data_IF_968216211957
#
_entry.id   IF_968216211957
#
_cell.length_a   1.000
_cell.length_b   1.000
_cell.length_c   1.000
_cell.angle_alpha   90.00
_cell.angle_beta   90.00
_cell.angle_gamma   90.00
#
_symmetry.space_group_name_H-M   'P 1'
#
loop_
_entity.id
_entity.type
_entity.pdbx_description
1 polymer ?
#
# COMPACT_ATOMS: atom_id res chain seq x y z
N UNK A 1 -18.39 -0.57 10.58
CA UNK A 1 -17.63 -1.58 11.81
C UNK A 1 -16.57 -2.46 11.00
N UNK A 2 -15.37 -1.55 11.02
CA UNK A 2 -14.41 -2.16 10.26
C UNK A 2 -13.19 -1.92 11.46
N UNK A 3 -13.20 -2.89 12.28
CA UNK A 3 -12.21 -2.59 13.46
C UNK A 3 -11.37 -4.14 13.51
N UNK A 4 -10.17 -3.73 12.76
CA UNK A 4 -9.05 -5.29 12.92
C UNK A 4 -9.05 -5.98 14.08
N UNK A 5 -8.92 -7.11 13.37
CA UNK A 5 -8.95 -8.66 14.24
C UNK A 5 -7.92 -8.26 15.57
N UNK A 6 -7.01 -7.22 15.48
CA UNK A 6 -5.94 -7.17 16.44
C UNK A 6 -7.26 -6.25 17.74
N UNK A 7 -7.71 -5.46 17.51
CA UNK A 7 -8.41 -4.53 18.17
C UNK A 7 -9.38 -5.38 19.13
N UNK A 8 -10.16 -5.85 18.01
CA UNK A 8 -10.89 -6.74 18.91
C UNK A 8 -10.67 -8.22 19.65
N UNK A 9 -9.46 -8.51 19.29
CA UNK A 9 -8.84 -9.63 20.15
C UNK A 9 -8.44 -9.11 21.79
N UNK A 10 -7.34 -7.24 21.43
CA UNK A 10 -7.21 -6.78 22.89
C UNK A 10 -8.61 -6.06 23.83
N UNK A 11 -9.83 -5.97 23.20
CA UNK A 11 -10.82 -6.03 23.91
C UNK A 11 -11.03 -6.65 24.31
N UNK A 12 -11.21 -8.03 23.95
CA UNK A 12 -11.65 -9.19 24.34
C UNK A 12 -11.02 -9.61 25.35
N UNK A 13 -9.55 -8.96 25.76
CA UNK A 13 -8.46 -9.65 26.85
C UNK A 13 -8.61 -8.76 27.90
N UNK A 14 -8.69 -7.57 27.83
CA UNK A 14 -8.69 -6.41 28.97
C UNK A 14 -9.86 -5.33 28.93
N UNK A 15 -10.84 -5.55 29.56
CA UNK A 15 -12.24 -5.22 29.23
C UNK A 15 -12.10 -3.73 29.88
N UNK A 16 -11.35 -3.52 31.02
CA UNK A 16 -10.74 -2.53 31.37
C UNK A 16 -10.26 -1.03 30.97
N UNK A 17 -9.70 -1.17 30.03
CA UNK A 17 -8.68 -0.32 29.25
C UNK A 17 -9.67 0.04 28.26
N UNK A 18 -10.54 1.11 29.11
CA UNK A 18 -11.60 2.21 28.35
C UNK A 18 -11.28 2.89 27.73
N UNK A 19 -10.00 2.81 26.73
CA UNK A 19 -9.23 3.54 25.80
C UNK A 19 -9.96 3.79 24.88
N UNK A 20 -10.42 5.32 23.97
CA UNK A 20 -10.72 4.98 22.73
C UNK A 20 -9.59 4.74 21.67
N UNK A 21 -9.36 3.76 21.43
CA UNK A 21 -8.63 3.08 21.16
C UNK A 21 -8.69 2.78 19.50
N UNK A 22 -8.12 3.95 18.74
CA UNK A 22 -7.58 4.49 17.39
C UNK A 22 -6.95 3.40 16.55
N UNK A 23 -7.29 2.42 15.52
CA UNK A 23 -6.02 1.91 14.79
C UNK A 23 -5.08 2.39 14.70
N UNK A 24 -3.88 1.45 14.35
CA UNK A 24 -2.66 2.10 14.41
C UNK A 24 -2.85 3.03 12.98
N UNK A 25 -2.17 4.42 13.03
CA UNK A 25 -2.13 4.94 11.74
C UNK A 25 -1.37 4.47 10.87
N UNK A 26 -0.39 3.22 11.25
CA UNK A 26 0.35 3.16 10.53
C UNK A 26 -0.28 1.73 9.51
N UNK A 27 -0.57 1.85 8.10
CA UNK A 27 -0.56 0.36 7.58
C UNK A 27 -0.32 -0.61 7.74
N UNK A 28 1.01 -0.57 7.64
CA UNK A 28 1.98 -1.38 7.58
C UNK A 28 1.95 -2.39 8.83
N UNK A 29 2.13 -1.79 10.15
CA UNK A 29 1.78 -2.34 11.70
C UNK A 29 0.49 -2.97 11.39
N UNK A 30 -0.90 -2.66 11.30
CA UNK A 30 -1.49 -3.70 11.30
C UNK A 30 -1.96 -4.66 9.82
N UNK A 31 -1.24 -4.39 8.78
CA UNK A 31 -1.07 -5.23 7.60
C UNK A 31 -0.53 -7.02 8.28
N UNK A 32 0.72 -6.04 9.59
CA UNK A 32 1.30 -7.18 9.96
C UNK A 32 1.13 -7.64 10.98
N UNK A 33 -0.52 -7.47 11.74
CA UNK A 33 -0.98 -7.36 13.05
C UNK A 33 -1.85 -8.44 12.47
N UNK A 34 -2.70 -8.17 11.35
CA UNK A 34 -4.10 -8.97 11.10
C UNK A 34 -3.46 -10.28 10.05
N UNK A 35 -2.12 -10.08 9.86
CA UNK A 35 -1.75 -11.23 8.57
C UNK A 35 -0.38 -12.04 8.96
N UNK A 36 -0.35 -11.22 10.17
CA UNK A 36 1.20 -12.04 10.37
C UNK A 36 2.52 -11.07 9.94
N UNK A 37 3.52 -11.86 10.63
CA UNK A 37 4.87 -11.02 10.14
C UNK A 37 4.63 -11.45 8.22
N UNK A 38 4.48 -12.16 7.67
CA UNK A 38 4.73 -12.58 6.55
C UNK A 38 4.12 -11.73 5.50
N UNK A 39 3.21 -11.10 5.84
CA UNK A 39 2.05 -10.51 5.06
C UNK A 39 2.31 -8.90 5.40
N UNK A 40 2.65 -8.51 6.28
CA UNK A 40 3.49 -7.49 6.55
C UNK A 40 4.57 -7.23 5.76
N UNK A 41 5.89 -8.04 5.54
CA UNK A 41 7.10 -8.38 4.18
C UNK A 41 6.42 -8.32 3.00
N UNK A 42 5.25 -9.02 2.83
CA UNK A 42 4.61 -8.96 1.64
C UNK A 42 3.96 -7.60 0.94
N UNK A 43 3.17 -6.70 2.01
CA UNK A 43 2.88 -5.37 2.01
C UNK A 43 3.77 -4.58 1.69
N UNK A 44 4.63 -4.47 2.49
CA UNK A 44 6.56 -3.73 2.94
C UNK A 44 6.77 -3.75 0.99
N UNK A 45 7.26 -5.50 0.33
CA UNK A 45 7.69 -5.77 -1.02
C UNK A 45 6.83 -5.15 -1.87
N UNK A 46 5.73 -5.40 -1.95
CA UNK A 46 4.68 -4.43 -2.73
C UNK A 46 4.74 -2.72 -2.50
N UNK A 47 5.04 -2.07 -1.66
CA UNK A 47 5.18 -0.82 -1.45
C UNK A 47 6.29 -0.30 -1.85
N UNK A 48 7.70 -0.85 -1.79
CA UNK A 48 8.90 -0.92 -2.34
C UNK A 48 9.62 -1.42 -4.15
N UNK A 49 8.69 -2.11 -4.25
CA UNK A 49 9.07 -2.76 -5.45
C UNK A 49 8.82 -1.82 -6.43
N UNK A 50 7.62 -1.03 -6.84
CA UNK A 50 7.64 0.13 -7.81
C UNK A 50 8.69 0.94 -7.59
N UNK A 51 9.27 1.49 -6.49
CA UNK A 51 10.39 2.43 -6.73
C UNK A 51 11.74 1.69 -6.76
N UNK A 52 12.01 -0.02 -6.63
CA UNK A 52 12.68 -0.20 -6.72
C UNK A 52 13.27 -0.37 -7.83
N UNK A 53 12.33 -0.97 -8.81
CA UNK A 53 11.98 -0.86 -10.38
C UNK A 53 12.20 0.53 -11.12
N UNK A 54 11.56 1.61 -10.74
CA UNK A 54 12.28 2.58 -11.17
C UNK A 54 13.59 3.17 -11.30
N UNK A 55 14.03 2.57 -9.83
CA UNK A 55 15.68 3.37 -9.71
C UNK A 55 16.61 2.31 -10.27
N UNK A 56 16.20 0.97 -10.62
CA UNK A 56 17.12 -0.06 -11.27
C UNK A 56 16.99 0.41 -12.80
N UNK A 57 15.93 0.97 -13.31
CA UNK A 57 15.87 0.84 -14.73
C UNK A 57 15.39 2.52 -15.34
N UNK A 58 15.99 3.14 -14.35
CA UNK A 58 15.55 5.01 -14.77
C UNK A 58 16.38 5.32 -15.84
N UNK A 59 17.77 4.22 -16.57
CA UNK A 59 18.15 4.90 -17.49
C UNK A 59 17.67 4.03 -18.78
N UNK A 60 16.87 3.42 -18.84
CA UNK A 60 15.93 2.62 -20.01
C UNK A 60 14.57 2.78 -20.05
N UNK A 61 13.83 3.66 -19.28
CA UNK A 61 12.65 3.85 -19.25
C UNK A 61 12.42 5.26 -19.95
N UNK A 62 11.16 5.74 -20.60
CA UNK A 62 10.85 6.23 -21.45
C UNK A 62 10.22 7.29 -20.29
N UNK A 63 10.49 8.41 -20.14
CA UNK A 63 9.47 9.70 -19.11
C UNK A 63 8.65 9.62 -19.58
N UNK A 64 7.27 9.04 -19.55
CA UNK A 64 6.02 9.65 -20.25
C UNK A 64 5.19 10.48 -19.16
N UNK A 65 4.19 11.27 -19.39
CA UNK A 65 3.46 12.11 -18.69
C UNK A 65 2.65 10.53 -17.80
N UNK A 66 1.96 9.32 -18.26
CA UNK A 66 1.18 8.56 -18.06
C UNK A 66 2.05 7.84 -16.92
N UNK A 67 3.47 7.55 -17.07
CA UNK A 67 4.19 7.24 -15.59
C UNK A 67 4.73 7.89 -14.93
N UNK A 68 5.10 9.30 -14.92
CA UNK A 68 4.95 10.40 -13.99
C UNK A 68 3.81 10.35 -13.02
N UNK A 69 2.57 10.47 -13.79
CA UNK A 69 1.29 10.66 -13.51
C UNK A 69 0.88 9.41 -12.38
N UNK A 70 1.04 7.91 -12.86
CA UNK A 70 0.75 6.71 -12.00
C UNK A 70 2.05 6.60 -10.71
N UNK A 71 3.50 7.47 -11.11
CA UNK A 71 4.18 7.26 -10.15
C UNK A 71 3.78 8.34 -9.05
N UNK A 72 3.27 9.34 -9.31
CA UNK A 72 3.09 10.40 -8.33
C UNK A 72 1.68 9.94 -7.58
N UNK A 73 0.85 9.19 -8.04
CA UNK A 73 -0.69 8.48 -7.58
C UNK A 73 0.14 7.66 -6.46
N UNK A 74 1.11 6.44 -7.07
CA UNK A 74 1.43 5.60 -5.76
C UNK A 74 2.20 5.96 -5.10
N UNK A 75 2.92 7.48 -5.11
CA UNK A 75 3.78 8.18 -4.37
C UNK A 75 2.53 8.91 -2.85
N UNK A 76 1.31 9.19 -3.14
CA UNK A 76 0.77 9.91 -2.54
C UNK A 76 -0.11 8.73 -1.56
N UNK A 77 -0.64 7.78 -2.55
CA UNK A 77 -1.17 6.44 -1.63
C UNK A 77 -0.22 5.61 -0.94
N UNK A 78 1.03 5.37 -1.20
CA UNK A 78 1.83 5.57 0.07
C UNK A 78 2.08 6.44 1.10
N UNK A 79 2.37 7.47 0.82
CA UNK A 79 2.34 8.54 2.11
C UNK A 79 0.87 8.24 2.86
N UNK A 80 -0.03 8.50 2.46
CA UNK A 80 -1.49 7.98 2.61
C UNK A 80 -1.10 7.10 3.65
N UNK A 81 -0.92 5.42 3.07
CA UNK A 81 -0.60 4.40 3.72
C UNK A 81 0.48 4.14 4.85
N UNK A 82 1.07 5.73 5.00
CA UNK A 82 2.03 5.40 6.05
C UNK A 82 1.57 6.40 7.61
N UNK A 83 0.30 7.34 6.77
CA UNK A 83 -0.40 8.17 7.70
C UNK A 83 -2.03 7.46 8.27
N UNK A 84 -2.75 6.67 7.24
CA UNK A 84 -4.06 6.18 7.94
C UNK A 84 -3.64 4.98 7.40
N UNK A 85 -4.82 4.27 8.32
CA UNK A 85 -5.14 2.59 8.29
C UNK A 85 -6.33 2.63 6.83
N UNK A 86 -6.93 3.41 6.64
CA UNK A 86 -7.83 3.42 5.48
C UNK A 86 -7.19 2.38 4.18
N UNK A 87 -6.44 2.91 3.76
CA UNK A 87 -5.36 2.09 2.31
C UNK A 87 -5.75 0.54 2.64
N UNK A 88 -5.56 0.36 3.93
CA UNK A 88 -5.91 -1.64 4.18
C UNK A 88 -6.84 -1.65 4.73
N UNK A 89 -7.59 -1.33 5.86
CA UNK A 89 -8.30 -1.82 6.77
C UNK A 89 -9.94 -1.84 5.96
N UNK A 90 -9.87 -0.39 5.45
CA UNK A 90 -11.26 -0.52 4.29
C UNK A 90 -11.33 -0.98 2.96
N UNK A 91 -12.28 -1.55 2.97
CA UNK A 91 -12.30 -2.43 1.06
C UNK A 91 -12.23 -1.09 0.03
N UNK A 92 -12.62 -0.05 0.19
CA UNK A 92 -12.19 1.06 -0.81
C UNK A 92 -10.56 1.34 -0.71
N UNK A 93 -10.57 1.35 0.45
CA UNK A 93 -8.98 1.63 0.33
C UNK A 93 -7.85 0.78 -0.34
N UNK A 94 -7.92 -0.52 -0.21
CA UNK A 94 -7.51 -1.70 -0.86
C UNK A 94 -7.97 -1.72 -2.37
N UNK A 95 -9.42 -1.41 -3.14
CA UNK A 95 -9.53 -1.72 -4.21
C UNK A 95 -8.74 -0.44 -5.06
N UNK A 96 -8.77 0.51 -4.37
CA UNK A 96 -7.55 2.02 -4.35
C UNK A 96 -6.52 1.55 -4.92
N UNK A 97 -5.65 0.99 -4.07
CA UNK A 97 -4.39 0.64 -4.13
C UNK A 97 -4.21 -0.40 -4.49
N UNK A 98 -5.14 -1.68 -5.13
CA UNK A 98 -4.78 -2.52 -6.30
C UNK A 98 -4.88 -1.95 -7.68
N UNK A 99 -5.79 -0.53 -7.53
CA UNK A 99 -6.00 -0.26 -8.87
C UNK A 99 -4.83 0.74 -9.43
N UNK A 100 -4.33 0.99 -8.38
CA UNK A 100 -3.23 2.06 -8.62
C UNK A 100 -1.96 0.82 -8.86
N UNK A 101 -2.00 0.04 -8.47
CA UNK A 101 -0.31 -0.69 -8.49
C UNK A 101 -0.31 -1.15 -9.93
N UNK A 102 -2.14 -1.13 -10.70
CA UNK A 102 -2.16 -2.23 -11.72
C UNK A 102 -1.88 -0.96 -12.91
N UNK A 103 -2.50 0.05 -12.82
CA UNK A 103 -2.37 1.17 -13.62
C UNK A 103 -0.79 1.62 -13.62
N UNK A 104 -0.23 1.44 -12.34
CA UNK A 104 1.25 1.86 -12.77
C UNK A 104 1.79 1.05 -12.94
N UNK A 105 2.25 -0.41 -13.13
CA UNK A 105 2.26 -1.69 -14.26
C UNK A 105 2.14 -1.49 -15.31
N UNK A 106 0.93 -0.88 -15.61
CA UNK A 106 0.63 -0.73 -17.28
C UNK A 106 1.84 0.14 -17.87
N UNK A 107 1.74 1.31 -16.96
CA UNK A 107 2.56 2.88 -17.51
C UNK A 107 4.00 2.67 -17.59
N UNK A 108 4.33 1.63 -16.10
CA UNK A 108 6.02 1.09 -16.94
C UNK A 108 6.17 0.25 -17.29
N UNK A 109 5.12 -0.60 -18.12
CA UNK A 109 5.84 -1.58 -19.04
C UNK A 109 5.89 -0.80 -20.63
N UNK A 110 4.63 -0.14 -20.45
CA UNK A 110 4.78 1.30 -21.94
C UNK A 110 6.09 1.90 -21.53
N UNK A 111 6.65 2.31 -20.83
CA UNK A 111 7.75 2.93 -21.21
C UNK A 111 8.83 2.42 -20.68
N UNK A 112 8.97 1.31 -20.47
CA UNK A 112 10.64 0.18 -20.71
C UNK A 112 10.25 -0.91 -22.28
N UNK A 113 9.64 -0.25 -23.00
CA UNK A 113 9.80 -0.90 -24.26
C UNK A 113 8.59 -2.39 -24.07
N UNK A 114 7.28 -2.46 -23.74
CA UNK A 114 6.39 -3.61 -24.21
C UNK A 114 6.27 -3.37 -25.45
N UNK A 115 5.33 -4.89 -26.29
CA UNK A 115 5.50 -5.25 -27.00
C UNK A 115 5.28 -4.47 -28.52
N UNK A 116 4.33 -3.60 -28.38
CA UNK A 116 3.75 -1.98 -28.83
C UNK A 116 4.74 -1.47 -29.43
N UNK A 117 5.68 -0.87 -28.65
CA UNK A 117 6.64 0.39 -28.47
C UNK A 117 7.91 0.32 -29.67
#
# INVERSE_FOLDING_TARGET
MGVGALPEAMFLRFPELNAYYQPAHIALLDAAAETGTLGGLWYLALLLAPWLALFTNRGRLRWTPLLIGASGLLLALSVVGVFDYYTWLLAPGRLWQWLAWGLWAVAYQAAGGGPDA
#
